data_IF_388472051656
#
_entry.id   IF_388472051656
#
_cell.length_a   1.000
_cell.length_b   1.000
_cell.length_c   1.000
_cell.angle_alpha   90.00
_cell.angle_beta   90.00
_cell.angle_gamma   90.00
#
_symmetry.space_group_name_H-M   'P 1'
#
loop_
_entity.id
_entity.type
_entity.pdbx_description
1 polymer ?
#
# COMPACT_ATOMS: atom_id res chain seq x y z
N UNK A 1 -29.80 7.35 -19.67
CA UNK A 1 -29.41 8.40 -19.13
C UNK A 1 -29.70 8.58 -17.20
N UNK A 2 -31.32 7.10 -17.14
CA UNK A 2 -31.45 7.39 -15.47
C UNK A 2 -31.03 6.82 -14.67
N UNK A 3 -29.92 5.90 -15.20
CA UNK A 3 -28.72 5.06 -14.34
C UNK A 3 -27.77 5.82 -14.39
N UNK A 4 -26.88 6.87 -14.95
CA UNK A 4 -26.11 7.62 -14.98
C UNK A 4 -26.12 8.60 -13.93
N UNK A 5 -27.61 9.59 -14.05
CA UNK A 5 -27.93 10.82 -13.13
C UNK A 5 -27.84 10.03 -11.39
N UNK A 6 -28.40 9.03 -11.93
CA UNK A 6 -28.22 7.96 -9.97
C UNK A 6 -26.79 7.50 -9.60
N UNK A 7 -26.04 7.57 -10.87
CA UNK A 7 -24.44 7.57 -10.38
C UNK A 7 -24.17 9.16 -9.58
N UNK A 8 -24.66 9.80 -10.25
CA UNK A 8 -24.14 10.82 -10.34
C UNK A 8 -24.79 11.09 -8.79
N UNK A 9 -25.75 11.00 -8.40
CA UNK A 9 -26.73 11.29 -7.27
C UNK A 9 -25.67 10.83 -5.77
N UNK A 10 -25.14 9.45 -5.91
CA UNK A 10 -24.37 9.06 -5.12
C UNK A 10 -22.72 9.13 -5.01
N UNK A 11 -22.51 9.79 -6.16
CA UNK A 11 -20.77 9.89 -6.18
C UNK A 11 -21.36 11.64 -5.18
N UNK A 12 -21.96 12.27 -5.61
CA UNK A 12 -21.84 13.74 -4.51
C UNK A 12 -22.63 13.36 -3.28
N UNK A 13 -24.03 12.64 -3.06
CA UNK A 13 -23.90 12.28 -1.56
C UNK A 13 -22.57 11.75 -0.41
N UNK A 14 -21.52 11.04 -1.10
CA UNK A 14 -20.54 10.44 -0.76
C UNK A 14 -19.58 12.05 -0.63
N UNK A 15 -19.54 12.71 -1.68
CA UNK A 15 -18.87 13.55 -1.26
C UNK A 15 -19.10 14.48 -0.34
N UNK A 16 -20.52 14.75 -0.45
CA UNK A 16 -20.77 16.03 0.98
C UNK A 16 -20.81 15.00 2.29
N UNK A 17 -20.91 14.14 2.36
CA UNK A 17 -20.45 13.00 3.35
C UNK A 17 -18.54 13.03 4.32
N UNK A 18 -17.75 13.00 3.00
CA UNK A 18 -16.51 12.71 2.96
C UNK A 18 -16.20 14.61 3.58
N UNK A 19 -16.64 15.37 2.82
CA UNK A 19 -16.38 16.97 3.30
C UNK A 19 -16.72 17.23 4.66
N UNK A 20 -18.10 16.94 4.63
CA UNK A 20 -18.62 17.75 5.79
C UNK A 20 -18.34 16.85 7.20
N UNK A 21 -18.52 15.59 7.08
CA UNK A 21 -18.08 14.87 8.41
C UNK A 21 -17.16 14.19 8.31
N UNK A 22 -16.58 13.39 7.59
CA UNK A 22 -15.46 12.42 8.08
C UNK A 22 -14.18 13.19 7.88
N UNK A 23 -13.81 13.81 7.20
CA UNK A 23 -12.89 15.16 7.42
C UNK A 23 -12.73 16.27 8.31
N UNK A 24 -13.80 16.85 8.47
CA UNK A 24 -14.16 17.16 9.86
C UNK A 24 -14.14 16.54 11.47
N UNK A 25 -14.51 15.45 11.33
CA UNK A 25 -14.66 13.92 12.24
C UNK A 25 -12.62 13.74 12.86
N UNK A 26 -12.04 13.50 11.70
CA UNK A 26 -10.82 13.58 11.69
C UNK A 26 -9.93 14.81 11.91
N UNK A 27 -9.81 15.66 11.65
CA UNK A 27 -9.40 17.21 12.01
C UNK A 27 -9.31 17.24 13.58
N UNK A 28 -10.93 16.89 13.99
CA UNK A 28 -11.38 17.09 15.33
C UNK A 28 -10.88 16.28 16.47
N UNK A 29 -10.67 15.05 15.95
CA UNK A 29 -9.40 14.07 16.82
C UNK A 29 -8.52 14.03 16.23
N UNK A 30 -7.40 14.46 16.01
CA UNK A 30 -6.58 15.21 15.54
C UNK A 30 -6.07 16.64 16.40
N UNK A 31 -6.96 17.15 16.35
CA UNK A 31 -7.02 18.60 17.43
C UNK A 31 -6.94 17.97 18.71
N UNK A 32 -7.88 17.05 19.02
CA UNK A 32 -7.49 16.23 20.79
C UNK A 32 -6.62 15.66 21.17
N UNK A 33 -6.03 14.97 20.03
CA UNK A 33 -4.95 14.27 20.62
C UNK A 33 -3.87 13.85 19.69
N UNK A 34 -3.34 15.50 19.59
CA UNK A 34 -2.00 15.75 18.99
C UNK A 34 -1.11 14.85 19.43
N UNK A 35 -0.89 14.91 20.62
CA UNK A 35 -0.01 14.00 21.19
C UNK A 35 0.30 12.60 20.33
N UNK A 36 -0.48 12.14 19.88
CA UNK A 36 -0.22 11.13 18.65
C UNK A 36 0.46 10.80 17.56
N UNK A 37 0.46 12.10 17.30
CA UNK A 37 1.49 12.11 15.89
C UNK A 37 2.96 12.14 16.48
N UNK A 38 3.04 11.76 17.67
CA UNK A 38 4.88 11.28 18.24
C UNK A 38 4.68 10.16 18.26
N UNK A 39 3.97 9.19 17.94
CA UNK A 39 4.14 7.76 18.21
C UNK A 39 3.52 7.11 17.05
N UNK A 40 3.94 5.67 16.82
CA UNK A 40 3.55 5.07 15.11
C UNK A 40 4.10 5.06 14.34
N UNK A 41 5.22 5.97 14.16
CA UNK A 41 5.76 5.82 12.88
C UNK A 41 6.09 4.75 11.88
N UNK A 42 6.15 3.96 12.69
CA UNK A 42 5.94 2.55 11.46
C UNK A 42 7.12 2.66 10.87
N UNK A 43 7.04 2.20 9.73
CA UNK A 43 8.58 2.40 9.04
C UNK A 43 8.54 3.93 7.91
N UNK A 44 9.92 3.99 7.73
CA UNK A 44 9.91 5.14 7.20
C UNK A 44 11.09 5.17 5.04
N UNK A 45 10.25 3.76 5.09
CA UNK A 45 10.58 3.57 3.30
C UNK A 45 8.92 3.71 2.81
N UNK A 46 8.72 4.38 1.59
CA UNK A 46 6.72 4.20 1.36
C UNK A 46 6.91 4.17 0.34
N UNK A 47 6.40 3.34 -0.14
CA UNK A 47 5.93 2.67 -1.58
C UNK A 47 5.08 2.84 -2.09
N UNK A 48 4.47 3.59 -3.46
CA UNK A 48 3.04 3.90 -4.22
C UNK A 48 3.24 3.45 -5.24
N UNK A 49 2.59 2.76 -6.51
CA UNK A 49 2.67 2.23 -7.60
C UNK A 49 1.63 2.85 -8.30
N UNK A 50 1.24 3.39 -10.15
CA UNK A 50 0.38 3.79 -10.47
C UNK A 50 -1.07 3.28 -10.15
N UNK A 51 -1.73 4.46 -10.15
CA UNK A 51 -3.13 3.60 -10.11
C UNK A 51 -4.29 4.90 -11.05
N UNK A 52 -5.56 4.45 -11.43
CA UNK A 52 -6.44 5.32 -12.12
C UNK A 52 -6.48 5.90 -12.87
N UNK A 53 -5.58 4.75 -14.35
CA UNK A 53 -5.43 4.89 -15.56
C UNK A 53 -6.47 5.90 -16.31
N UNK A 54 -6.40 6.97 -16.96
CA UNK A 54 -6.89 7.92 -17.60
C UNK A 54 -6.66 7.94 -19.27
N UNK A 55 -6.08 6.90 -19.69
CA UNK A 55 -5.99 6.22 -20.99
C UNK A 55 -6.52 4.82 -21.32
N UNK A 56 -6.65 4.44 -22.36
CA UNK A 56 -6.97 3.26 -22.67
C UNK A 56 -6.04 2.29 -22.83
N UNK A 57 -4.70 2.88 -22.80
CA UNK A 57 -3.59 2.01 -22.77
C UNK A 57 -2.37 2.08 -21.62
N UNK A 58 -2.93 2.70 -20.77
CA UNK A 58 -2.37 2.48 -18.83
C UNK A 58 -1.18 3.27 -18.96
N UNK A 59 -0.94 4.43 -20.23
CA UNK A 59 0.37 5.39 -20.04
C UNK A 59 0.04 6.00 -19.38
N UNK A 60 -0.86 7.01 -18.87
CA UNK A 60 -1.29 7.98 -17.71
C UNK A 60 -2.09 7.89 -16.91
N UNK A 61 -1.77 8.35 -15.90
CA UNK A 61 -2.34 8.16 -14.38
C UNK A 61 -2.61 9.58 -13.69
N UNK A 62 -4.03 9.51 -13.15
CA UNK A 62 -4.50 10.60 -12.63
C UNK A 62 -3.62 11.28 -10.83
N UNK A 63 -2.61 10.22 -10.17
CA UNK A 63 -2.23 10.44 -8.80
C UNK A 63 -0.27 10.03 -9.37
N UNK A 64 0.60 10.97 -8.60
CA UNK A 64 1.99 10.69 -8.99
C UNK A 64 1.97 9.44 -7.78
N UNK A 65 2.94 8.44 -8.27
CA UNK A 65 3.23 7.12 -7.85
C UNK A 65 5.05 7.57 -7.54
N UNK A 66 5.32 6.67 -6.32
CA UNK A 66 7.30 6.30 -6.44
C UNK A 66 7.22 5.69 -5.03
N UNK A 67 8.45 5.86 -4.79
CA UNK A 67 9.35 5.34 -3.95
C UNK A 67 9.97 6.66 -3.06
N UNK A 68 9.78 6.74 -1.56
CA UNK A 68 10.35 7.57 -1.00
C UNK A 68 11.27 6.30 0.11
N UNK A 69 12.78 7.43 0.42
CA UNK A 69 13.63 5.99 1.43
C UNK A 69 13.45 6.70 2.49
N UNK A 70 13.73 6.40 3.74
CA UNK A 70 14.59 7.29 4.90
C UNK A 70 13.39 8.33 5.26
N UNK A 71 12.46 8.45 5.16
CA UNK A 71 11.48 9.29 5.08
C UNK A 71 11.73 10.74 4.40
N UNK A 72 12.79 11.01 3.78
CA UNK A 72 12.98 12.52 3.10
C UNK A 72 12.85 12.73 2.09
N UNK A 73 12.09 13.52 1.56
CA UNK A 73 11.44 13.18 0.70
C UNK A 73 12.23 14.10 -0.84
N UNK A 74 13.58 14.49 -0.65
CA UNK A 74 14.21 14.64 -1.68
C UNK A 74 14.57 13.39 -2.44
N UNK A 75 14.47 12.21 -1.72
CA UNK A 75 14.61 10.53 -2.35
C UNK A 75 14.08 10.03 -3.08
N UNK A 76 12.41 11.14 -3.30
CA UNK A 76 11.70 10.53 -4.27
C UNK A 76 11.88 10.14 -5.53
N UNK A 77 12.17 8.91 -5.80
CA UNK A 77 11.90 8.15 -6.93
C UNK A 77 10.59 7.73 -7.87
N UNK A 78 10.13 8.87 -8.75
CA UNK A 78 8.75 7.89 -10.06
C UNK A 78 8.78 6.81 -9.96
N UNK A 79 7.54 6.18 -10.22
CA UNK A 79 7.19 5.12 -10.65
C UNK A 79 5.73 5.49 -11.54
N UNK A 80 5.81 5.56 -13.03
CA UNK A 80 5.21 6.36 -14.33
C UNK A 80 4.28 5.03 -14.45
N UNK A 81 4.80 3.98 -14.34
CA UNK A 81 4.46 2.70 -15.38
C UNK A 81 4.42 1.45 -14.86
N UNK A 82 3.38 0.63 -15.12
CA UNK A 82 3.27 -1.02 -14.73
C UNK A 82 4.19 -2.05 -14.34
N UNK A 83 5.21 -1.40 -15.99
CA UNK A 83 6.12 -2.20 -16.51
C UNK A 83 7.65 -1.02 -15.46
N UNK A 84 7.24 -0.62 -14.72
CA UNK A 84 8.93 0.30 -14.05
C UNK A 84 9.51 -0.82 -13.45
N UNK A 85 10.92 -1.03 -14.23
CA UNK A 85 11.91 -2.23 -14.35
C UNK A 85 12.10 -2.18 -12.50
N UNK A 86 12.43 -1.03 -12.20
CA UNK A 86 12.89 -0.66 -10.59
C UNK A 86 12.06 -0.94 -9.83
N UNK A 87 10.90 -0.87 -9.50
CA UNK A 87 9.45 -2.04 -9.21
C UNK A 87 9.40 -3.28 -9.43
N UNK A 88 9.53 -3.18 -10.63
CA UNK A 88 9.44 -5.25 -10.54
C UNK A 88 10.39 -5.70 -10.68
N UNK A 89 11.78 -5.59 -10.48
CA UNK A 89 13.18 -6.08 -9.89
C UNK A 89 13.02 -6.06 -8.53
N UNK A 90 12.52 -5.32 -7.53
CA UNK A 90 12.82 -4.90 -6.21
C UNK A 90 12.34 -5.62 -5.65
N UNK A 91 10.80 -6.49 -5.71
CA UNK A 91 9.94 -6.52 -4.70
C UNK A 91 10.51 -8.23 -4.48
N UNK A 92 10.83 -8.48 -3.39
CA UNK A 92 10.75 -9.77 -3.10
C UNK A 92 10.63 -10.26 -1.75
N UNK A 93 9.86 -11.73 -1.36
CA UNK A 93 9.15 -12.39 -0.34
C UNK A 93 10.18 -13.16 0.09
N UNK A 94 10.45 -12.83 1.97
CA UNK A 94 11.13 -13.74 2.62
C UNK A 94 10.02 -14.85 3.49
N UNK A 95 10.77 -15.80 3.30
CA UNK A 95 9.32 -16.87 4.86
C UNK A 95 10.53 -17.37 6.24
N UNK A 96 11.13 -16.80 6.09
CA UNK A 96 12.36 -16.85 7.37
C UNK A 96 11.12 -16.90 8.62
N UNK A 97 10.37 -16.21 9.21
CA UNK A 97 9.41 -16.26 10.11
C UNK A 97 8.32 -16.51 9.70
N UNK A 98 7.62 -17.70 8.72
CA UNK A 98 6.63 -17.52 8.48
C UNK A 98 6.30 -19.00 8.23
N UNK A 99 4.91 -19.23 8.15
CA UNK A 99 4.49 -20.95 7.87
C UNK A 99 4.75 -21.49 6.60
N UNK A 100 6.08 -21.36 6.25
CA UNK A 100 6.16 -22.06 4.73
C UNK A 100 7.46 -22.62 4.31
N UNK A 101 7.62 -23.30 3.52
CA UNK A 101 9.00 -24.12 3.46
C UNK A 101 10.00 -22.79 2.67
N UNK A 102 11.46 -23.09 3.78
CA UNK A 102 12.00 -22.05 3.24
C UNK A 102 13.19 -22.44 3.07
N UNK A 103 14.27 -21.58 2.73
CA UNK A 103 15.87 -22.28 2.46
C UNK A 103 16.92 -21.54 1.14
N UNK A 104 15.52 -21.11 0.01
CA UNK A 104 15.96 -20.32 -1.07
C UNK A 104 16.56 -18.66 -0.95
N UNK A 105 16.22 -18.12 0.55
CA UNK A 105 16.37 -16.61 0.72
C UNK A 105 15.14 -16.32 0.28
N UNK A 106 15.13 -14.91 -0.03
CA UNK A 106 14.07 -13.94 -0.35
C UNK A 106 13.70 -14.64 -2.10
N UNK A 107 12.98 -14.53 -2.48
CA UNK A 107 12.23 -14.94 -3.82
C UNK A 107 11.58 -13.74 -4.36
N UNK A 108 12.01 -13.67 -5.80
CA UNK A 108 10.96 -12.50 -6.33
C UNK A 108 9.92 -13.74 -6.73
N UNK A 109 8.56 -12.57 -6.74
CA UNK A 109 7.15 -13.40 -7.08
C UNK A 109 6.99 -14.35 -8.31
N UNK A 110 7.81 -13.68 -9.32
CA UNK A 110 8.18 -14.77 -10.34
C UNK A 110 8.45 -16.69 -10.37
N UNK A 111 9.31 -16.68 -9.38
CA UNK A 111 10.16 -17.74 -8.60
C UNK A 111 9.46 -17.63 -7.28
N UNK A 112 8.16 -17.30 -6.86
CA UNK A 112 7.82 -17.64 -5.58
C UNK A 112 7.54 -19.16 -5.36
N UNK A 113 7.14 -19.38 -4.00
CA UNK A 113 6.61 -20.70 -3.68
C UNK A 113 5.53 -20.64 -2.52
N UNK A 114 4.77 -21.36 -2.05
CA UNK A 114 4.23 -21.18 -1.33
C UNK A 114 3.54 -22.35 -0.82
N UNK A 115 4.35 -22.93 -0.14
CA UNK A 115 4.08 -24.42 0.53
C UNK A 115 4.10 -24.44 1.89
N UNK A 116 2.61 -24.76 2.65
CA UNK A 116 2.62 -24.40 3.76
C UNK A 116 3.48 -25.33 4.83
N UNK A 117 3.91 -24.76 5.77
CA UNK A 117 4.88 -25.55 6.65
C UNK A 117 4.27 -24.88 8.33
N UNK A 118 3.19 -25.53 9.25
CA UNK A 118 3.14 -24.87 10.13
C UNK A 118 3.42 -25.43 11.48
N UNK A 119 4.43 -24.83 11.91
CA UNK A 119 5.07 -25.38 13.18
C UNK A 119 5.04 -25.17 14.42
N UNK A 120 3.50 -24.49 15.16
CA UNK A 120 3.10 -23.43 16.26
C UNK A 120 3.78 -22.63 16.43
N UNK A 121 3.59 -21.64 17.02
CA UNK A 121 3.91 -20.27 17.72
C UNK A 121 5.25 -20.81 17.84
N UNK A 122 6.24 -19.66 17.47
CA UNK A 122 7.65 -20.01 18.05
C UNK A 122 8.20 -18.70 18.12
N UNK A 123 8.49 -17.83 19.05
CA UNK A 123 8.83 -16.39 19.26
C UNK A 123 10.24 -15.69 18.64
N UNK A 124 11.09 -16.23 18.06
CA UNK A 124 12.25 -16.58 17.40
C UNK A 124 12.22 -17.07 16.20
N UNK A 125 11.16 -18.08 15.46
CA UNK A 125 10.74 -19.08 14.71
C UNK A 125 10.31 -18.47 14.04
N UNK A 126 9.29 -19.26 13.20
CA UNK A 126 7.91 -19.42 12.09
C UNK A 126 6.91 -18.96 13.13
N UNK A 127 5.94 -17.45 12.64
CA UNK A 127 5.07 -17.32 13.91
C UNK A 127 3.96 -16.80 13.62
N UNK A 128 3.68 -16.80 11.62
CA UNK A 128 2.61 -15.78 10.87
C UNK A 128 2.50 -16.56 9.83
N UNK A 129 1.30 -16.33 9.34
CA UNK A 129 1.12 -17.21 7.54
C UNK A 129 1.62 -15.80 6.65
N UNK A 130 2.13 -14.50 6.96
CA UNK A 130 2.34 -13.10 6.52
C UNK A 130 3.86 -13.71 5.90
N UNK A 131 3.98 -13.84 4.87
CA UNK A 131 6.01 -13.55 4.34
C UNK A 131 6.35 -12.52 4.47
#
# INVERSE_FOLDING_TARGET
MERLYHIKTIIDEIGDFINNAYLVDVAAIGAFYSDWTQYGAGVTNYLSVPDMPIDTKSTQFSLPCGFIQNADLNTFKPINSYQDAYFEKGVAEGVKHSWYKGGKGALHPYEGETIPEYTDFQEDGKYSWVK
#
